data_IF_662577088854
#
_entry.id   IF_662577088854
#
_cell.length_a   1.000
_cell.length_b   1.000
_cell.length_c   1.000
_cell.angle_alpha   90.00
_cell.angle_beta   90.00
_cell.angle_gamma   90.00
#
_symmetry.space_group_name_H-M   'P 1'
#
loop_
_entity.id
_entity.type
_entity.pdbx_description
1 polymer ?
#
# COMPACT_ATOMS: atom_id res chain seq x y z
N UNK A 1 11.32 4.68 -20.21
CA UNK A 1 9.97 5.32 -19.63
C UNK A 1 9.34 5.13 -18.53
N UNK A 2 8.09 5.68 -18.12
CA UNK A 2 7.29 5.48 -16.78
C UNK A 2 7.29 3.82 -16.76
N UNK A 3 6.38 3.25 -18.28
CA UNK A 3 6.29 1.87 -18.04
C UNK A 3 7.49 0.89 -17.73
N UNK A 4 8.63 1.57 -17.99
CA UNK A 4 9.75 0.79 -17.57
C UNK A 4 10.20 1.17 -16.29
N UNK A 5 9.79 1.72 -15.45
CA UNK A 5 9.52 1.78 -13.86
C UNK A 5 8.66 1.00 -13.12
N UNK A 6 7.73 0.33 -14.52
CA UNK A 6 6.60 -0.40 -12.81
C UNK A 6 7.69 -2.12 -12.60
N UNK A 7 7.24 -2.47 -11.78
CA UNK A 7 7.31 -3.88 -11.60
C UNK A 7 6.80 -5.10 -12.43
N UNK A 8 7.63 -5.49 -13.05
CA UNK A 8 6.88 -6.57 -14.04
C UNK A 8 6.10 -7.73 -13.37
N UNK A 9 4.21 -7.75 -14.34
CA UNK A 9 3.66 -8.22 -13.87
C UNK A 9 2.46 -7.70 -12.81
N UNK A 10 2.88 -6.96 -12.10
CA UNK A 10 2.02 -5.92 -10.88
C UNK A 10 1.38 -5.46 -11.38
N UNK A 11 -0.08 -6.02 -10.45
CA UNK A 11 -1.27 -5.23 -10.50
C UNK A 11 -1.03 -3.47 -10.48
N UNK A 12 -2.19 -3.31 -11.18
CA UNK A 12 -2.73 -1.54 -11.14
C UNK A 12 -3.27 -1.29 -9.71
N UNK A 13 -2.98 -0.45 -9.35
CA UNK A 13 -3.53 0.30 -8.22
C UNK A 13 -4.12 1.31 -8.02
N UNK A 14 -5.15 1.68 -7.11
CA UNK A 14 -5.73 2.90 -6.90
C UNK A 14 -5.84 3.56 -5.60
N UNK A 15 -5.47 4.65 -5.77
CA UNK A 15 -5.17 5.18 -4.47
C UNK A 15 -6.80 6.19 -3.77
N UNK A 16 -7.08 5.22 -2.78
CA UNK A 16 -8.54 6.59 -2.37
C UNK A 16 -7.96 7.30 -0.85
N UNK A 17 -8.67 8.02 -0.14
CA UNK A 17 -8.49 8.39 0.74
C UNK A 17 -10.30 9.01 2.06
N UNK A 18 -10.00 8.36 3.16
CA UNK A 18 -11.10 8.53 3.90
C UNK A 18 -10.95 9.75 4.23
N UNK A 19 -11.80 9.99 5.86
CA UNK A 19 -11.35 11.36 6.71
C UNK A 19 -10.98 12.43 6.62
N UNK A 20 -10.42 12.89 7.65
CA UNK A 20 -10.57 14.62 7.74
C UNK A 20 -9.73 15.32 6.09
N UNK A 21 -9.07 14.17 5.51
CA UNK A 21 -7.72 14.61 4.70
C UNK A 21 -9.16 15.63 3.42
N UNK A 22 -9.74 14.44 2.87
CA UNK A 22 -10.77 15.01 1.99
C UNK A 22 -11.58 15.86 2.20
N UNK A 23 -12.48 15.94 3.40
CA UNK A 23 -13.37 16.24 3.86
C UNK A 23 -12.43 18.03 4.57
N UNK A 24 -11.69 18.57 4.25
CA UNK A 24 -10.69 19.32 4.92
C UNK A 24 -10.46 19.74 3.61
N UNK A 25 -9.53 19.06 2.59
CA UNK A 25 -9.39 20.18 0.85
C UNK A 25 -10.35 20.66 0.78
N UNK A 26 -11.84 19.62 -0.08
CA UNK A 26 -12.78 19.91 -0.51
C UNK A 26 -13.60 21.25 0.17
N UNK A 27 -14.11 20.95 1.62
CA UNK A 27 -14.82 21.72 2.38
C UNK A 27 -14.42 23.35 2.10
N UNK A 28 -12.80 23.72 2.41
CA UNK A 28 -11.96 24.97 2.26
C UNK A 28 -11.99 25.43 0.71
N UNK A 29 -12.58 24.47 -0.24
CA UNK A 29 -12.99 24.75 -1.38
C UNK A 29 -14.40 25.27 -1.83
N UNK A 30 -15.46 25.25 -0.37
CA UNK A 30 -16.63 25.62 -0.83
C UNK A 30 -17.32 24.92 -1.43
N UNK A 31 -16.89 23.09 -1.53
CA UNK A 31 -17.42 22.07 -2.28
C UNK A 31 -17.66 20.86 -1.88
N UNK A 32 -18.23 19.71 -2.11
CA UNK A 32 -18.26 18.62 -1.46
C UNK A 32 -16.99 17.42 -2.15
N UNK A 33 -16.72 16.62 -0.90
CA UNK A 33 -17.16 16.35 0.22
C UNK A 33 -16.45 17.11 1.89
N UNK A 34 -17.47 17.96 2.37
CA UNK A 34 -17.20 18.43 3.84
C UNK A 34 -17.17 17.88 4.45
N UNK A 35 -17.86 16.92 4.75
CA UNK A 35 -17.67 15.45 6.35
C UNK A 35 -17.64 14.17 5.90
N UNK A 36 -17.54 13.59 6.69
CA UNK A 36 -17.21 11.92 6.14
C UNK A 36 -18.50 11.22 5.83
N UNK A 37 -19.85 11.66 6.48
CA UNK A 37 -20.94 11.33 5.11
C UNK A 37 -20.59 11.69 3.77
N UNK A 38 -19.85 13.17 3.44
CA UNK A 38 -20.21 13.38 1.92
C UNK A 38 -18.85 12.76 1.61
N UNK A 39 -17.75 12.27 2.36
CA UNK A 39 -16.98 11.16 1.68
C UNK A 39 -17.79 10.25 0.73
N UNK A 40 -18.32 9.49 1.63
CA UNK A 40 -19.16 8.30 1.99
C UNK A 40 -20.03 8.15 0.52
N UNK A 41 -20.87 9.52 0.81
CA UNK A 41 -22.10 10.00 -0.18
C UNK A 41 -20.90 9.73 -2.12
N UNK A 42 -19.94 10.65 -1.89
CA UNK A 42 -19.19 10.69 -3.36
C UNK A 42 -18.72 9.49 -3.71
N UNK A 43 -18.02 8.48 -2.83
CA UNK A 43 -17.51 6.93 -3.61
C UNK A 43 -18.91 6.27 -3.77
N UNK A 44 -20.00 6.09 -3.42
CA UNK A 44 -21.21 5.73 -3.48
C UNK A 44 -21.79 6.06 -4.73
N UNK A 45 -21.66 7.45 -4.98
CA UNK A 45 -21.97 8.20 -6.21
C UNK A 45 -21.00 7.57 -7.59
N UNK A 46 -19.53 7.69 -7.80
CA UNK A 46 -18.62 7.21 -8.22
C UNK A 46 -19.18 5.74 -8.59
N UNK A 47 -19.03 5.04 -7.62
CA UNK A 47 -19.09 3.59 -7.78
C UNK A 47 -20.57 3.24 -8.52
N UNK A 48 -21.75 3.34 -8.49
CA UNK A 48 -22.99 3.59 -8.77
C UNK A 48 -22.93 4.03 -10.21
N UNK A 49 -22.27 4.96 -10.51
CA UNK A 49 -21.67 5.91 -12.18
C UNK A 49 -20.81 4.83 -13.10
N UNK A 50 -19.94 3.74 -11.89
CA UNK A 50 -18.66 3.06 -12.40
C UNK A 50 -19.47 1.69 -12.70
N UNK A 51 -20.56 0.95 -11.95
CA UNK A 51 -21.21 0.14 -12.08
C UNK A 51 -22.01 0.02 -13.57
N UNK A 52 -23.01 1.44 -13.49
CA UNK A 52 -23.81 2.09 -14.94
C UNK A 52 -22.77 1.54 -16.37
N UNK A 53 -21.98 2.25 -16.47
CA UNK A 53 -20.59 2.44 -17.32
C UNK A 53 -20.07 0.81 -17.64
N UNK A 54 -19.84 0.03 -16.55
CA UNK A 54 -19.78 -1.12 -16.74
C UNK A 54 -20.46 -2.40 -16.97
N UNK A 55 -21.49 -2.24 -17.38
CA UNK A 55 -22.73 -2.86 -17.47
C UNK A 55 -23.09 -2.43 -19.27
N UNK A 56 -23.26 -1.30 -19.20
CA UNK A 56 -23.33 -0.55 -20.75
C UNK A 56 -22.68 -0.91 -21.53
N UNK A 57 -21.25 -1.16 -21.10
CA UNK A 57 -19.80 -1.27 -22.15
C UNK A 57 -20.24 -3.03 -22.20
N UNK A 58 -19.96 -3.98 -21.26
CA UNK A 58 -20.34 -5.37 -21.59
C UNK A 58 -21.71 -5.64 -22.20
N UNK A 59 -22.73 -4.35 -22.27
CA UNK A 59 -24.10 -5.04 -23.05
C UNK A 59 -23.53 -4.94 -24.32
N UNK A 60 -22.90 -3.39 -24.70
CA UNK A 60 -22.34 -3.51 -26.09
C UNK A 60 -21.51 -4.46 -26.65
N UNK A 61 -20.62 -4.82 -25.78
CA UNK A 61 -19.76 -5.83 -26.00
C UNK A 61 -20.49 -7.70 -26.52
N UNK A 62 -21.77 -8.24 -25.84
CA UNK A 62 -22.00 -8.90 -25.72
C UNK A 62 -23.42 -8.93 -27.09
N UNK A 63 -23.20 -7.98 -27.83
CA UNK A 63 -23.75 -8.05 -29.29
C UNK A 63 -23.05 -8.90 -30.22
N UNK A 64 -24.02 -8.76 -30.87
CA UNK A 64 -23.15 -9.46 -32.39
C UNK A 64 -22.87 -8.30 -33.09
N UNK A 65 -21.68 -8.73 -34.09
CA UNK A 65 -20.98 -7.88 -35.13
C UNK A 65 -21.84 -7.06 -35.67
N UNK A 66 -23.34 -7.50 -36.32
CA UNK A 66 -24.30 -6.89 -36.82
C UNK A 66 -25.09 -5.99 -36.06
N UNK A 67 -25.74 -6.76 -34.61
CA UNK A 67 -26.45 -5.69 -34.08
C UNK A 67 -25.96 -4.41 -33.62
N UNK A 68 -24.00 -4.72 -33.29
CA UNK A 68 -22.98 -3.48 -32.86
C UNK A 68 -23.02 -2.37 -33.95
N UNK A 69 -23.46 -2.34 -35.21
CA UNK A 69 -23.73 -1.57 -36.28
C UNK A 69 -24.97 -0.83 -36.29
N UNK A 70 -25.80 -1.15 -35.59
CA UNK A 70 -27.14 -0.33 -35.19
C UNK A 70 -27.46 0.02 -33.79
N UNK A 71 -26.47 -0.07 -32.76
CA UNK A 71 -26.29 -0.06 -31.54
C UNK A 71 -25.44 1.10 -31.37
N UNK A 72 -25.91 2.09 -30.73
CA UNK A 72 -24.91 3.65 -30.37
C UNK A 72 -23.97 2.79 -29.34
N UNK A 73 -22.65 3.06 -29.80
CA UNK A 73 -20.94 2.80 -28.97
C UNK A 73 -21.04 3.38 -28.17
N UNK A 74 -21.37 2.86 -26.53
CA UNK A 74 -21.10 3.80 -25.31
C UNK A 74 -19.64 4.41 -25.72
N UNK A 75 -19.72 5.62 -24.69
CA UNK A 75 -18.75 6.28 -25.16
C UNK A 75 -17.79 6.44 -23.73
N UNK A 76 -16.45 6.33 -24.15
CA UNK A 76 -15.04 5.78 -23.65
C UNK A 76 -15.07 7.06 -22.60
N UNK A 77 -14.63 6.85 -20.48
CA UNK A 77 -14.59 7.46 -20.14
C UNK A 77 -13.33 6.82 -18.50
N UNK A 78 -12.20 7.59 -18.62
CA UNK A 78 -11.31 7.16 -18.55
C UNK A 78 -11.48 7.20 -16.94
N UNK A 79 -11.88 7.74 -16.12
CA UNK A 79 -12.51 7.61 -14.83
C UNK A 79 -13.23 6.77 -14.51
N UNK A 80 -14.57 6.47 -15.50
CA UNK A 80 -15.31 5.53 -14.82
C UNK A 80 -14.84 4.15 -15.36
N UNK A 81 -13.81 3.76 -16.57
CA UNK A 81 -12.89 2.79 -17.10
C UNK A 81 -11.95 2.30 -15.81
N UNK A 82 -11.21 3.45 -14.89
CA UNK A 82 -10.56 2.69 -14.34
C UNK A 82 -11.07 2.44 -12.87
N UNK A 83 -12.27 3.11 -12.51
CA UNK A 83 -13.52 2.49 -11.72
C UNK A 83 -14.14 1.27 -11.64
N UNK A 84 -14.48 1.10 -12.87
CA UNK A 84 -14.64 -0.29 -13.55
C UNK A 84 -13.81 -1.80 -13.22
N UNK A 85 -12.47 -0.91 -13.65
CA UNK A 85 -11.33 -2.08 -13.50
C UNK A 85 -11.68 -2.39 -12.33
N UNK A 86 -11.60 -2.14 -11.02
CA UNK A 86 -11.70 -1.83 -9.64
C UNK A 86 -12.97 -3.02 -9.48
N UNK A 87 -13.95 -2.66 -9.43
CA UNK A 87 -15.00 -3.35 -9.97
C UNK A 87 -14.80 -4.80 -10.55
N UNK A 88 -14.08 -5.00 -11.85
CA UNK A 88 -13.80 -6.30 -12.08
C UNK A 88 -12.56 -7.07 -11.28
N UNK A 89 -12.08 -6.52 -10.44
CA UNK A 89 -10.99 -7.32 -9.70
C UNK A 89 -9.31 -6.94 -10.58
N UNK A 90 -9.62 -5.90 -11.46
CA UNK A 90 -8.28 -5.74 -12.44
C UNK A 90 -7.49 -4.67 -11.46
N UNK A 91 -7.81 -4.00 -10.81
CA UNK A 91 -7.53 -2.58 -10.31
C UNK A 91 -7.82 -2.92 -8.40
N UNK A 92 -6.58 -3.03 -7.90
CA UNK A 92 -6.48 -3.08 -6.23
C UNK A 92 -6.57 -1.76 -5.94
N UNK A 93 -7.47 -1.55 -4.74
CA UNK A 93 -7.52 -0.57 -3.79
C UNK A 93 -6.67 -0.19 -2.61
N UNK A 94 -6.07 0.80 -3.11
CA UNK A 94 -5.00 1.01 -1.46
C UNK A 94 -5.89 2.90 -1.10
N UNK A 95 -6.39 2.33 -0.23
CA UNK A 95 -7.23 3.35 1.20
C UNK A 95 -6.17 4.00 2.10
N UNK A 96 -6.06 5.72 2.23
CA UNK A 96 -5.67 6.06 3.25
C UNK A 96 -6.87 6.42 4.79
N UNK A 97 -6.88 5.59 5.22
CA UNK A 97 -7.93 5.79 6.25
C UNK A 97 -7.12 5.66 7.71
N UNK A 98 -7.24 6.64 8.74
CA UNK A 98 -6.69 6.34 10.10
C UNK A 98 -7.72 5.90 11.07
N UNK A 99 -9.20 6.05 11.08
CA UNK A 99 -9.56 5.73 12.57
C UNK A 99 -10.16 4.42 11.62
N UNK A 100 -10.91 3.56 12.61
CA UNK A 100 -11.60 2.26 12.79
C UNK A 100 -12.87 2.16 12.13
N UNK A 101 -13.68 3.22 12.59
CA UNK A 101 -14.95 3.29 12.05
C UNK A 101 -14.87 3.69 10.70
N UNK A 102 -13.98 4.32 9.97
CA UNK A 102 -14.16 5.23 8.50
C UNK A 102 -13.63 3.71 8.10
N UNK A 103 -12.59 2.95 8.52
CA UNK A 103 -11.95 1.69 7.74
C UNK A 103 -13.50 0.51 7.73
N UNK A 104 -14.18 0.37 8.74
CA UNK A 104 -15.01 -0.68 8.63
C UNK A 104 -16.29 -0.02 7.60
N UNK A 105 -16.35 1.19 7.73
CA UNK A 105 -17.25 1.48 6.75
C UNK A 105 -16.97 1.88 5.18
N UNK A 106 -15.76 1.66 5.18
CA UNK A 106 -15.24 1.13 3.68
C UNK A 106 -15.35 0.14 3.20
N UNK A 107 -15.04 -1.19 4.56
CA UNK A 107 -15.59 -2.83 4.32
C UNK A 107 -16.64 -3.00 3.78
N UNK A 108 -17.91 -2.27 4.43
CA UNK A 108 -19.27 -2.25 4.26
C UNK A 108 -19.33 -1.46 2.69
N UNK A 109 -18.90 -0.36 2.46
CA UNK A 109 -19.38 -0.26 0.71
C UNK A 109 -18.30 -1.05 -0.26
N UNK A 110 -17.04 -1.81 0.22
CA UNK A 110 -16.23 -2.39 -0.50
C UNK A 110 -17.90 -3.59 -1.08
N UNK A 111 -18.09 -4.11 0.05
CA UNK A 111 -18.94 -5.12 0.14
C UNK A 111 -20.42 -4.86 -0.53
N UNK A 112 -20.88 -3.75 -0.67
CA UNK A 112 -22.18 -3.03 -1.09
C UNK A 112 -21.45 -3.22 -2.92
N UNK A 113 -20.75 -2.94 -3.25
CA UNK A 113 -20.46 -3.11 -4.43
C UNK A 113 -19.51 -3.99 -5.49
N UNK A 114 -19.53 -5.13 -4.57
CA UNK A 114 -18.21 -5.90 -4.68
C UNK A 114 -17.05 -5.73 -5.55
N UNK A 115 -15.94 -5.25 -4.73
CA UNK A 115 -15.14 -4.88 -4.69
C UNK A 115 -14.27 -5.54 -3.52
N UNK A 116 -12.68 -5.70 -3.95
CA UNK A 116 -11.83 -6.03 -3.01
C UNK A 116 -10.96 -4.41 -2.49
N UNK A 117 -11.16 -4.31 -0.72
CA UNK A 117 -9.86 -3.57 -0.18
C UNK A 117 -8.55 -4.21 -0.42
N UNK A 118 -7.40 -3.54 -0.70
CA UNK A 118 -6.25 -4.66 -0.62
C UNK A 118 -5.15 -4.07 0.44
N UNK A 119 -5.37 -3.01 0.52
CA UNK A 119 -4.65 -2.36 1.67
C UNK A 119 -5.27 -0.89 2.26
N UNK A 120 -5.42 -0.62 3.79
CA UNK A 120 -5.71 0.44 4.45
C UNK A 120 -4.20 0.90 4.61
N UNK A 121 -3.80 2.03 4.03
CA UNK A 121 -2.81 3.09 4.06
C UNK A 121 -2.85 4.29 5.86
N UNK A 122 -1.75 3.87 6.10
CA UNK A 122 -1.53 4.65 7.73
C UNK A 122 -1.90 3.79 8.86
N UNK A 123 -3.66 3.81 8.89
CA UNK A 123 -4.18 2.68 9.59
C UNK A 123 -3.86 2.85 11.20
N UNK A 124 -4.02 4.15 11.74
CA UNK A 124 -3.75 4.64 13.13
C UNK A 124 -4.49 3.87 13.81
N UNK A 125 -5.59 3.31 13.82
CA UNK A 125 -6.70 2.62 14.70
C UNK A 125 -6.87 1.39 14.12
N UNK A 126 -5.94 0.65 13.55
CA UNK A 126 -6.25 -0.43 12.60
C UNK A 126 -6.11 -1.82 13.87
N UNK A 127 -5.27 -1.64 14.22
CA UNK A 127 -5.28 -2.61 16.28
C UNK A 127 -6.55 -2.65 16.39
N UNK A 128 -7.56 -1.86 16.52
CA UNK A 128 -8.77 -1.66 16.61
C UNK A 128 -10.06 -3.02 15.84
N UNK A 129 -9.16 -3.23 15.43
CA UNK A 129 -10.48 -3.76 13.92
C UNK A 129 -9.25 -5.00 12.99
N UNK A 130 -8.09 -5.23 13.86
CA UNK A 130 -6.98 -6.45 13.32
C UNK A 130 -7.84 -7.40 12.79
N UNK A 131 -9.26 -8.43 13.45
CA UNK A 131 -9.10 -9.24 12.97
C UNK A 131 -10.18 -9.52 11.82
N UNK A 132 -11.18 -8.13 12.00
CA UNK A 132 -11.96 -8.05 10.63
C UNK A 132 -10.97 -7.46 9.67
N UNK A 133 -9.74 -7.12 9.26
CA UNK A 133 -8.76 -7.54 8.29
C UNK A 133 -8.49 -8.02 8.22
N UNK A 134 -7.82 -9.05 8.92
CA UNK A 134 -7.58 -10.65 8.72
C UNK A 134 -8.58 -11.59 7.65
N UNK A 135 -9.98 -11.17 8.60
CA UNK A 135 -11.57 -11.93 7.91
C UNK A 135 -11.55 -11.56 6.25
N UNK A 136 -11.07 -9.89 6.39
CA UNK A 136 -11.57 -9.72 4.73
C UNK A 136 -10.26 -9.64 3.63
N UNK A 137 -8.79 -10.19 4.31
CA UNK A 137 -7.84 -10.70 3.70
C UNK A 137 -7.05 -9.37 3.08
N UNK A 138 -7.67 -7.96 4.29
CA UNK A 138 -7.06 -6.74 3.87
C UNK A 138 -5.26 -6.26 4.48
N UNK A 139 -4.60 -5.85 3.91
CA UNK A 139 -3.52 -5.32 4.80
C UNK A 139 -3.38 -4.08 5.72
N UNK A 140 -2.55 -3.69 6.19
CA UNK A 140 -2.45 -2.66 6.91
C UNK A 140 -1.10 -2.02 6.79
N UNK A 141 -1.10 -0.71 5.92
CA UNK A 141 0.66 -0.51 5.48
C UNK A 141 0.46 0.76 6.79
N UNK A 142 1.31 0.24 8.12
CA UNK A 142 0.81 1.57 9.31
C UNK A 142 2.39 1.96 9.32
N UNK A 143 2.41 3.22 10.30
CA UNK A 143 3.79 3.81 10.93
C UNK A 143 3.89 2.93 12.62
N UNK A 144 5.19 2.80 12.21
CA UNK A 144 5.55 2.19 13.83
C UNK A 144 5.65 3.45 15.02
N UNK A 145 5.33 4.87 15.01
CA UNK A 145 5.36 5.98 15.99
C UNK A 145 4.77 7.06 15.55
N UNK A 146 4.06 6.90 14.44
CA UNK A 146 3.95 8.55 13.73
C UNK A 146 2.30 8.84 14.18
N UNK A 147 1.86 9.09 15.19
CA UNK A 147 0.75 9.51 15.11
C UNK A 147 0.56 10.76 16.28
N UNK A 148 -0.44 11.61 16.84
CA UNK A 148 -1.41 12.45 17.63
C UNK A 148 -0.78 13.97 16.61
N UNK A 149 -0.77 13.93 15.65
CA UNK A 149 -0.88 15.07 14.61
C UNK A 149 -1.99 15.93 14.22
N UNK A 150 -3.02 15.56 14.04
CA UNK A 150 -4.50 15.84 14.25
C UNK A 150 -5.87 14.79 14.94
N UNK A 151 -6.53 15.13 14.85
CA UNK A 151 -7.91 14.24 15.87
C UNK A 151 -7.81 12.89 15.15
N UNK A 152 -7.89 12.77 13.97
CA UNK A 152 -8.21 11.50 13.14
C UNK A 152 -7.19 10.63 13.70
N UNK A 153 -5.81 11.18 13.88
CA UNK A 153 -4.24 10.25 14.14
C UNK A 153 -4.34 10.24 16.36
N UNK A 154 -5.34 10.53 16.59
CA UNK A 154 -4.63 10.79 17.95
C UNK A 154 -4.45 9.45 19.37
N UNK A 155 -5.65 8.44 18.91
CA UNK A 155 -5.70 7.43 19.07
C UNK A 155 -4.42 6.21 18.85
N UNK A 156 -3.31 6.81 18.41
CA UNK A 156 -2.63 5.88 18.08
C UNK A 156 -1.19 5.44 19.23
N UNK A 157 -0.81 4.27 18.82
CA UNK A 157 -0.27 3.35 20.07
C UNK A 157 0.98 2.81 19.37
N UNK A 158 2.12 2.68 20.01
CA UNK A 158 3.23 2.39 19.19
C UNK A 158 3.56 0.33 18.66
N UNK A 159 1.87 -0.12 19.61
CA UNK A 159 2.14 -1.73 19.24
C UNK A 159 0.73 -1.63 18.00
N UNK A 160 0.65 -0.72 17.16
CA UNK A 160 -0.26 -1.18 16.31
C UNK A 160 0.27 -2.13 15.27
N UNK A 161 1.22 -2.12 15.00
CA UNK A 161 1.34 -2.84 14.05
C UNK A 161 1.71 -4.55 14.45
N UNK A 162 2.01 -4.68 15.70
CA UNK A 162 2.04 -5.77 16.53
C UNK A 162 0.64 -6.29 16.48
N UNK A 163 -0.45 -5.86 17.09
CA UNK A 163 -1.43 -5.74 17.73
C UNK A 163 -2.09 -6.68 15.92
N UNK A 164 -2.55 -5.67 14.88
CA UNK A 164 -2.83 -6.20 13.42
C UNK A 164 -1.89 -7.43 12.97
N UNK A 165 -0.96 -7.84 13.42
CA UNK A 165 -0.47 -8.96 13.37
C UNK A 165 -0.83 -9.98 13.96
N UNK A 166 -1.30 -9.66 15.13
CA UNK A 166 -1.58 -10.76 15.77
C UNK A 166 -2.79 -11.76 15.51
N UNK A 167 -3.59 -11.15 14.07
CA UNK A 167 -4.70 -12.78 14.07
C UNK A 167 -3.96 -13.78 13.23
N UNK A 168 -4.81 -14.46 12.84
CA UNK A 168 -3.91 -15.94 11.49
C UNK A 168 -4.84 -14.97 10.20
N UNK A 169 -3.56 -15.17 9.58
CA UNK A 169 -4.11 -14.69 8.01
C UNK A 169 -4.25 -13.06 8.31
N UNK A 170 -3.67 -12.63 9.27
CA UNK A 170 -2.89 -11.08 8.90
C UNK A 170 -2.37 -11.01 8.10
N UNK A 171 -2.36 -9.64 7.61
CA UNK A 171 -1.23 -8.83 6.70
C UNK A 171 -0.56 -7.24 7.55
N UNK A 172 0.06 -7.13 8.50
CA UNK A 172 0.77 -6.15 8.63
C UNK A 172 1.84 -5.39 8.27
N UNK A 173 1.83 -4.63 7.78
CA UNK A 173 2.64 -4.06 6.75
C UNK A 173 3.82 -2.56 7.55
N UNK A 174 5.09 -2.39 7.88
CA UNK A 174 5.70 -0.99 8.04
C UNK A 174 5.52 -0.12 6.80
N UNK A 175 5.31 1.14 6.80
CA UNK A 175 5.49 1.85 6.03
C UNK A 175 5.86 3.28 6.42
N UNK A 176 6.66 3.86 5.91
CA UNK A 176 7.09 5.36 6.53
C UNK A 176 6.47 6.50 5.93
N UNK A 177 5.94 6.69 4.79
CA UNK A 177 5.03 7.99 4.28
C UNK A 177 5.86 9.07 4.22
N UNK A 178 7.54 8.10 3.98
CA UNK A 178 8.76 9.67 4.33
C UNK A 178 9.80 9.24 3.35
N UNK A 179 10.44 10.02 2.70
CA UNK A 179 11.20 10.15 1.36
C UNK A 179 12.59 9.59 2.20
N UNK A 180 12.57 10.07 3.42
CA UNK A 180 13.90 9.38 4.56
C UNK A 180 13.72 8.56 5.43
N UNK A 181 12.63 8.08 5.65
CA UNK A 181 12.13 6.75 6.74
C UNK A 181 12.45 5.80 5.28
N UNK A 182 11.77 5.72 4.42
CA UNK A 182 11.40 4.49 3.46
C UNK A 182 13.19 3.67 3.59
N UNK A 183 14.51 4.55 3.70
CA UNK A 183 15.10 3.87 3.40
C UNK A 183 15.72 3.28 4.93
N UNK A 184 15.23 2.83 6.17
CA UNK A 184 15.30 2.56 7.00
C UNK A 184 13.76 1.70 7.50
N UNK A 185 13.16 1.27 6.98
CA UNK A 185 12.30 0.43 7.26
C UNK A 185 12.23 -0.79 8.36
N UNK A 186 13.81 -1.18 8.10
CA UNK A 186 14.28 -2.69 9.23
C UNK A 186 14.55 -2.06 10.42
N UNK A 187 14.49 -0.91 10.68
CA UNK A 187 14.68 -0.07 11.33
C UNK A 187 12.98 0.16 12.62
N UNK A 188 11.96 0.55 11.73
CA UNK A 188 10.30 0.99 11.93
C UNK A 188 10.26 -0.36 12.10
N UNK A 189 10.91 -1.42 11.44
CA UNK A 189 10.03 -3.18 12.25
C UNK A 189 10.57 -3.28 13.34
N UNK A 190 11.76 -3.02 13.48
CA UNK A 190 12.44 -3.33 14.72
C UNK A 190 11.73 -2.71 15.90
N UNK A 191 11.51 -1.26 15.97
CA UNK A 191 10.64 -0.20 17.24
C UNK A 191 9.38 -0.84 16.90
N UNK A 192 8.32 -1.63 16.01
CA UNK A 192 7.14 -2.33 16.20
C UNK A 192 7.46 -3.42 16.82
N UNK A 193 7.95 -4.05 16.73
CA UNK A 193 8.53 -5.50 17.18
C UNK A 193 8.92 -5.55 19.07
N UNK A 194 10.11 -4.68 19.19
CA UNK A 194 9.91 -3.82 20.55
C UNK A 194 8.86 -4.06 20.95
N UNK A 195 7.86 -3.09 20.45
CA UNK A 195 7.00 -2.45 21.49
C UNK A 195 5.87 -3.55 21.66
N UNK A 196 5.58 -4.89 20.56
CA UNK A 196 4.99 -5.77 20.60
C UNK A 196 5.38 -6.55 21.83
N UNK A 197 6.59 -6.89 21.94
CA UNK A 197 7.08 -7.84 22.96
C UNK A 197 7.32 -6.96 24.28
N UNK A 198 7.22 -5.52 24.33
CA UNK A 198 6.73 -5.00 26.17
C UNK A 198 5.62 -5.66 26.02
N UNK A 199 4.18 -5.50 25.14
CA UNK A 199 3.23 -5.28 25.58
C UNK A 199 2.86 -6.99 25.91
N UNK A 200 3.52 -8.01 25.81
CA UNK A 200 3.66 -9.02 26.03
C UNK A 200 3.44 -10.24 25.23
N UNK A 201 3.21 -9.67 23.88
CA UNK A 201 3.61 -10.54 22.39
C UNK A 201 5.02 -10.91 22.05
N UNK A 202 4.43 -12.87 21.90
CA UNK A 202 5.94 -13.07 21.28
C UNK A 202 5.77 -13.37 19.64
N UNK A 203 7.03 -12.57 19.33
CA UNK A 203 6.92 -11.75 18.18
C UNK A 203 8.68 -11.91 17.89
N UNK A 204 8.41 -13.73 17.10
CA UNK A 204 10.00 -14.15 16.54
C UNK A 204 10.53 -12.66 15.58
N UNK A 205 11.99 -12.48 15.36
CA UNK A 205 12.37 -11.64 13.91
C UNK A 205 12.34 -12.45 12.66
N UNK A 206 11.88 -13.52 13.07
CA UNK A 206 11.43 -14.13 11.04
C UNK A 206 10.16 -13.45 11.27
N UNK A 207 8.97 -13.31 11.82
CA UNK A 207 7.73 -13.64 11.50
C UNK A 207 7.50 -11.18 11.79
N UNK A 208 8.54 -10.73 12.43
CA UNK A 208 8.84 -9.66 12.06
C UNK A 208 9.36 -9.07 10.66
N UNK A 209 10.27 -9.49 10.26
CA UNK A 209 10.81 -9.16 8.78
C UNK A 209 9.74 -9.05 7.95
N UNK A 210 9.12 -10.31 8.07
CA UNK A 210 7.67 -10.07 7.40
C UNK A 210 7.02 -8.74 6.70
N UNK A 211 6.47 -7.98 7.99
CA UNK A 211 5.93 -6.71 8.00
C UNK A 211 7.12 -5.76 6.44
N UNK A 212 7.72 -5.98 6.31
CA UNK A 212 8.59 -5.26 4.99
C UNK A 212 9.03 -6.15 4.12
N UNK A 213 8.64 -7.21 4.36
CA UNK A 213 9.27 -7.65 2.59
C UNK A 213 7.62 -8.90 2.24
N UNK A 214 7.44 -10.40 2.74
CA UNK A 214 6.32 -10.73 2.25
C UNK A 214 5.03 -10.09 2.14
N UNK A 215 4.43 -9.39 3.33
CA UNK A 215 3.15 -8.57 3.63
C UNK A 215 3.62 -7.24 2.62
N UNK A 216 4.86 -6.85 2.35
CA UNK A 216 4.59 -5.55 1.94
C UNK A 216 4.31 -6.20 0.22
N UNK A 217 4.85 -6.95 -0.45
CA UNK A 217 4.80 -8.02 -1.53
C UNK A 217 3.26 -8.69 -1.66
N UNK A 218 2.35 -8.94 -0.46
CA UNK A 218 1.38 -9.24 -0.54
C UNK A 218 0.20 -8.22 -0.50
N UNK A 219 0.91 -6.99 -0.21
CA UNK A 219 0.29 -6.02 -0.22
C UNK A 219 -0.23 -5.09 -1.34
N UNK A 220 0.76 -5.46 -2.28
CA UNK A 220 0.95 -4.74 -3.77
C UNK A 220 0.56 -6.01 -4.68
N UNK A 221 0.20 -7.50 -4.33
CA UNK A 221 -0.67 -8.59 -5.31
C UNK A 221 0.57 -8.67 -5.60
N UNK A 222 1.80 -8.79 -4.99
CA UNK A 222 2.93 -9.31 -6.04
C UNK A 222 4.14 -10.52 -5.08
N UNK A 223 3.22 -11.32 -4.11
CA UNK A 223 3.76 -11.95 -3.58
C UNK A 223 4.60 -13.65 -4.11
N UNK A 224 4.03 -13.73 -5.36
CA UNK A 224 4.58 -14.66 -6.09
C UNK A 224 5.53 -14.71 -6.80
N UNK A 225 6.04 -12.98 -7.01
CA UNK A 225 7.11 -13.03 -7.55
C UNK A 225 8.24 -12.46 -6.51
N UNK A 226 8.02 -11.64 -5.32
CA UNK A 226 9.41 -11.53 -4.38
C UNK A 226 8.43 -11.51 -3.05
N UNK A 227 9.46 -10.86 -2.10
CA UNK A 227 8.95 -10.97 -0.79
C UNK A 227 9.58 -12.11 0.17
N UNK A 228 9.88 -13.14 -0.25
CA UNK A 228 10.51 -14.19 0.46
C UNK A 228 11.81 -14.94 -0.47
N UNK A 229 12.42 -15.50 0.50
CA UNK A 229 13.61 -16.26 -0.29
C UNK A 229 12.55 -18.20 -0.78
N UNK A 230 12.50 -18.15 -1.48
CA UNK A 230 11.89 -19.09 -2.66
C UNK A 230 12.12 -19.45 -3.79
N UNK A 231 12.54 -21.00 -4.31
CA UNK A 231 12.31 -21.30 -5.27
C UNK A 231 11.22 -20.76 -6.47
N UNK A 232 11.72 -20.20 -7.11
CA UNK A 232 10.78 -19.27 -8.42
C UNK A 232 10.30 -17.77 -7.65
N UNK A 233 10.72 -17.39 -7.10
CA UNK A 233 10.49 -15.63 -6.84
C UNK A 233 11.78 -15.19 -7.58
N UNK A 234 12.09 -14.17 -7.55
CA UNK A 234 13.06 -12.97 -7.77
C UNK A 234 14.13 -12.87 -6.82
N UNK A 235 15.29 -13.06 -7.21
CA UNK A 235 16.61 -13.15 -6.41
C UNK A 235 16.83 -11.77 -6.25
N UNK A 236 16.22 -10.91 -5.14
CA UNK A 236 16.15 -9.90 -4.56
C UNK A 236 16.75 -9.82 -3.02
N UNK A 237 18.21 -10.16 -3.10
CA UNK A 237 18.62 -10.10 -1.68
C UNK A 237 19.15 -9.31 -0.61
N UNK A 238 19.32 -9.06 0.04
CA UNK A 238 20.29 -7.90 0.68
C UNK A 238 21.12 -9.04 1.86
N UNK A 239 22.39 -9.00 1.81
CA UNK A 239 23.10 -9.62 2.95
C UNK A 239 23.64 -8.18 3.76
N UNK A 240 23.54 -8.81 4.81
CA UNK A 240 23.13 -7.72 6.21
C UNK A 240 24.77 -8.18 6.83
N UNK A 241 25.47 -6.87 7.21
CA UNK A 241 26.82 -7.07 8.30
C UNK A 241 26.76 -8.05 9.17
N UNK A 242 25.34 -7.57 9.52
CA UNK A 242 24.88 -8.83 11.30
C UNK A 242 23.18 -8.66 10.80
N UNK A 243 22.48 -8.46 12.59
CA UNK A 243 21.19 -8.55 12.38
C UNK A 243 20.50 -7.21 11.85
N UNK A 244 19.67 -7.77 10.92
CA UNK A 244 19.32 -6.58 9.76
C UNK A 244 18.11 -5.16 10.93
N UNK A 245 17.65 -5.89 12.06
CA UNK A 245 17.10 -5.03 12.84
C UNK A 245 17.94 -4.30 14.02
N UNK A 246 19.25 -3.81 13.70
CA UNK A 246 20.28 -3.49 14.76
C UNK A 246 20.15 -1.85 14.22
N UNK A 247 20.29 -0.92 14.50
CA UNK A 247 20.99 0.40 14.06
C UNK A 247 22.57 0.61 13.67
N UNK A 248 23.11 -0.34 14.47
CA UNK A 248 25.10 -0.81 13.57
C UNK A 248 24.97 -0.97 12.11
N UNK A 249 23.63 -2.09 12.03
CA UNK A 249 24.00 -2.93 10.49
C UNK A 249 24.31 -2.59 9.26
N UNK A 250 24.56 -2.75 8.33
CA UNK A 250 25.02 -2.15 7.31
C UNK A 250 24.05 -3.06 6.15
N UNK A 251 23.76 -2.74 4.73
CA UNK A 251 23.76 -3.98 4.06
C UNK A 251 25.07 -3.95 3.21
N UNK A 252 25.60 -5.39 3.03
CA UNK A 252 27.07 -5.43 2.73
C UNK A 252 27.01 -5.84 1.55
N UNK A 253 26.05 -6.12 0.58
CA UNK A 253 25.78 -6.46 -0.98
C UNK A 253 23.95 -6.41 -1.27
N UNK A 254 23.90 -5.93 -1.96
CA UNK A 254 22.42 -6.26 -2.42
C UNK A 254 22.29 -6.66 -4.02
N UNK A 255 21.53 -7.53 -4.05
CA UNK A 255 21.15 -8.03 -5.45
C UNK A 255 19.67 -7.52 -5.87
N UNK A 256 19.34 -7.17 -6.99
CA UNK A 256 18.02 -7.00 -7.81
C UNK A 256 18.41 -7.96 -8.77
N UNK A 257 16.72 -8.92 -8.89
CA UNK A 257 16.77 -9.37 -9.93
C UNK A 257 18.14 -10.64 -10.19
N UNK A 258 18.98 -11.15 -9.14
CA UNK A 258 19.68 -11.54 -9.20
C UNK A 258 21.20 -11.01 -9.48
N UNK A 259 21.56 -9.32 -10.11
CA UNK A 259 22.49 -8.24 -10.60
C UNK A 259 22.57 -8.48 -9.40
N UNK A 260 23.92 -8.36 -9.21
CA UNK A 260 24.93 -7.46 -8.02
C UNK A 260 24.30 -5.98 -8.30
N UNK A 261 23.90 -5.07 -7.39
CA UNK A 261 23.42 -3.68 -7.75
C UNK A 261 24.53 -2.99 -6.64
N UNK A 262 24.53 -3.53 -5.50
CA UNK A 262 25.19 -2.57 -4.67
C UNK A 262 26.19 -3.58 -3.90
N UNK A 263 27.69 -2.98 -3.38
CA UNK A 263 28.76 -3.43 -2.82
C UNK A 263 29.22 -2.27 -1.69
N UNK A 264 29.24 -2.36 -0.38
CA UNK A 264 29.50 -1.87 0.41
C UNK A 264 31.42 -1.32 0.58
N UNK A 265 31.95 -2.60 -0.17
CA UNK A 265 33.39 -1.76 -0.25
C UNK A 265 33.97 -2.27 -1.61
N UNK A 266 33.04 -2.17 -2.79
CA UNK A 266 33.16 -1.63 -3.96
C UNK A 266 32.53 -0.77 -4.73
N UNK A 267 33.34 0.78 -4.47
CA UNK A 267 33.01 1.87 -4.94
C UNK A 267 32.61 1.90 -6.35
N UNK A 268 32.96 0.63 -7.73
CA UNK A 268 31.92 1.06 -8.82
C UNK A 268 30.36 0.36 -8.62
N UNK A 269 29.85 -0.65 -7.64
CA UNK A 269 29.08 -0.62 -7.39
C UNK A 269 27.99 0.17 -6.10
N UNK A 270 28.96 1.18 -6.05
CA UNK A 270 27.87 2.63 -4.87
C UNK A 270 27.40 3.45 -6.01
N UNK A 271 25.80 3.22 -6.49
CA UNK A 271 25.60 3.92 -7.20
C UNK A 271 25.19 5.53 -6.88
N UNK A 272 25.85 6.24 -7.48
CA UNK A 272 25.67 7.69 -7.08
C UNK A 272 24.59 8.16 -7.82
N UNK A 273 23.55 9.14 -7.45
CA UNK A 273 22.87 9.68 -7.83
C UNK A 273 23.16 10.35 -9.49
N UNK A 274 22.19 10.48 -9.94
CA UNK A 274 22.71 11.38 -11.48
C UNK A 274 22.45 12.25 -11.26
N UNK A 275 21.61 12.82 -10.40
CA UNK A 275 21.27 14.33 -9.72
C UNK A 275 23.02 15.11 -9.09
N UNK A 276 23.59 13.98 -8.29
CA UNK A 276 24.89 14.01 -7.59
C UNK A 276 26.08 14.35 -8.48
N UNK A 277 26.01 13.72 -9.86
CA UNK A 277 26.93 14.63 -11.06
C UNK A 277 27.02 15.54 -11.52
N UNK A 278 28.32 15.84 -10.92
CA UNK A 278 28.80 17.58 -10.94
C UNK A 278 28.88 18.18 -9.97
N UNK A 279 27.67 17.76 -8.73
CA UNK A 279 27.91 18.58 -7.68
C UNK A 279 28.82 18.23 -6.61
N UNK A 280 29.78 16.75 -6.21
CA UNK A 280 30.74 16.57 -5.63
C UNK A 280 31.85 17.05 -6.04
N UNK A 281 31.96 17.85 -7.42
CA UNK A 281 33.02 18.29 -7.60
C UNK A 281 33.67 19.19 -7.18
N UNK A 282 33.00 19.83 -6.28
CA UNK A 282 33.53 21.17 -5.36
C UNK A 282 34.01 20.86 -3.51
N UNK A 283 33.67 19.61 -3.73
CA UNK A 283 33.92 19.00 -1.69
C UNK A 283 35.61 18.54 -1.73
N UNK A 284 36.16 18.78 -2.75
CA UNK A 284 37.46 18.32 -3.23
C UNK A 284 38.66 19.36 -3.04
N UNK A 285 38.73 20.22 -2.64
CA UNK A 285 39.97 21.23 -2.57
C UNK A 285 39.94 22.12 -1.25
#
# INVERSE_FOLDING_TARGET
SYQGMKFPGAPYGLKMACGENPKRVYGRKGSGPSTRMGNIAGYRTAWIKAQDYRDEHAKYAALSAEEQRDAKKPKRDLELETLAGVLNGEIIIHMHCYRADEMLTILDLAQEFDYKVGTFHHGVEAYKIADELAENDVCGALWADWWGFKMEAYDGIQENIALVDRPDGSCAVVHSDSDEGIQRLNQEAAKAMSRGVKAGLDIPPERAITWITSNAAKSLGIEDETGSLAPGKMADVVLWSGNPFSVYTKADHVFIDGVHRYDRMNPELQPVSDFELGQLLEAGE
#
